data_IF_774680923993
#
_entry.id   IF_774680923993
#
_cell.length_a   1.000
_cell.length_b   1.000
_cell.length_c   1.000
_cell.angle_alpha   90.00
_cell.angle_beta   90.00
_cell.angle_gamma   90.00
#
_symmetry.space_group_name_H-M   'P 1'
#
loop_
_entity.id
_entity.type
_entity.pdbx_description
1 polymer ?
#
# COMPACT_ATOMS: atom_id res chain seq x y z
N UNK A 1 -24.47 -33.90 -26.29
CA UNK A 1 -23.65 -32.92 -26.80
C UNK A 1 -23.67 -31.47 -27.21
N UNK A 2 -24.58 -30.94 -28.19
CA UNK A 2 -24.75 -29.39 -27.77
C UNK A 2 -25.20 -28.44 -27.15
N UNK A 3 -26.01 -29.16 -26.04
CA UNK A 3 -26.56 -29.04 -24.71
C UNK A 3 -25.05 -28.70 -23.76
N UNK A 4 -24.55 -29.62 -23.75
CA UNK A 4 -23.15 -30.02 -22.64
C UNK A 4 -22.08 -28.74 -23.25
N UNK A 5 -21.48 -28.98 -24.90
CA UNK A 5 -20.83 -27.64 -25.59
C UNK A 5 -21.61 -26.53 -24.82
N UNK A 6 -22.76 -25.83 -24.82
CA UNK A 6 -23.10 -24.85 -24.89
C UNK A 6 -23.21 -24.57 -23.07
N UNK A 7 -23.54 -25.56 -22.04
CA UNK A 7 -23.15 -25.23 -20.76
C UNK A 7 -21.81 -24.96 -20.69
N UNK A 8 -20.74 -25.63 -21.47
CA UNK A 8 -19.62 -25.67 -20.92
C UNK A 8 -19.08 -24.10 -21.58
N UNK A 9 -19.36 -23.67 -22.64
CA UNK A 9 -19.33 -22.34 -23.71
C UNK A 9 -19.36 -21.09 -22.61
N UNK A 10 -21.03 -21.28 -21.83
CA UNK A 10 -21.58 -20.06 -20.86
C UNK A 10 -20.55 -20.19 -19.61
N UNK A 11 -20.24 -21.61 -19.07
CA UNK A 11 -19.08 -21.85 -18.06
C UNK A 11 -17.98 -21.22 -18.13
N UNK A 12 -17.04 -21.53 -19.32
CA UNK A 12 -16.00 -20.68 -19.09
C UNK A 12 -16.03 -19.20 -19.88
N UNK A 13 -17.00 -18.85 -19.78
CA UNK A 13 -17.70 -16.84 -20.14
C UNK A 13 -17.74 -16.38 -19.08
N UNK A 14 -18.01 -17.27 -17.83
CA UNK A 14 -18.40 -16.66 -16.34
C UNK A 14 -17.46 -16.85 -15.76
N UNK A 15 -16.33 -17.07 -15.98
CA UNK A 15 -14.95 -17.45 -15.17
C UNK A 15 -13.67 -16.42 -15.44
N UNK A 16 -13.96 -15.71 -16.78
CA UNK A 16 -12.94 -14.73 -16.85
C UNK A 16 -13.33 -13.57 -16.23
N UNK A 17 -14.43 -13.20 -15.95
CA UNK A 17 -14.39 -12.39 -14.85
C UNK A 17 -13.86 -11.83 -13.84
N UNK A 18 -13.04 -12.86 -12.70
CA UNK A 18 -12.71 -12.75 -11.47
C UNK A 18 -11.34 -11.85 -10.87
N UNK A 19 -10.43 -12.04 -12.23
CA UNK A 19 -9.04 -11.75 -12.23
C UNK A 19 -8.82 -10.03 -12.22
N UNK A 20 -8.58 -9.35 -11.22
CA UNK A 20 -8.05 -8.33 -11.56
C UNK A 20 -7.36 -7.70 -12.20
N UNK A 21 -7.32 -7.08 -13.63
CA UNK A 21 -6.26 -6.51 -14.70
C UNK A 21 -5.44 -6.29 -13.45
N UNK A 22 -5.24 -5.72 -12.62
CA UNK A 22 -4.55 -4.20 -11.96
C UNK A 22 -3.30 -5.21 -11.10
N UNK A 23 -3.69 -6.83 -11.18
CA UNK A 23 -2.58 -7.21 -10.58
C UNK A 23 -1.66 -7.91 -11.71
N UNK A 24 -2.06 -7.72 -12.86
CA UNK A 24 -0.84 -7.71 -14.08
C UNK A 24 0.36 -6.90 -14.30
N UNK A 25 1.21 -7.20 -14.21
CA UNK A 25 2.53 -6.85 -14.75
C UNK A 25 2.68 -5.87 -16.04
N UNK A 26 1.53 -6.28 -16.93
CA UNK A 26 1.50 -5.54 -18.13
C UNK A 26 0.91 -4.17 -18.07
N UNK A 27 -0.33 -4.46 -17.03
CA UNK A 27 -1.01 -3.17 -17.17
C UNK A 27 -0.01 -1.80 -16.47
N UNK A 28 0.55 -1.75 -15.14
CA UNK A 28 1.17 -0.98 -14.79
C UNK A 28 2.63 -0.49 -15.54
N UNK A 29 3.42 -2.01 -15.80
CA UNK A 29 4.64 -1.58 -16.63
C UNK A 29 4.60 -0.40 -17.58
N UNK A 30 3.91 0.10 -18.59
CA UNK A 30 3.83 0.99 -18.98
C UNK A 30 3.65 2.22 -18.59
N UNK A 31 2.80 2.17 -17.65
CA UNK A 31 2.72 3.49 -16.98
C UNK A 31 4.32 4.08 -15.63
N UNK A 32 4.29 2.80 -15.43
CA UNK A 32 5.68 2.75 -14.40
C UNK A 32 7.16 3.41 -14.93
N UNK A 33 6.81 2.90 -16.28
CA UNK A 33 8.20 3.31 -17.32
C UNK A 33 8.23 5.00 -17.95
N UNK A 34 6.66 5.04 -17.89
CA UNK A 34 6.59 6.64 -17.95
C UNK A 34 7.54 7.40 -17.09
N UNK A 35 6.52 6.98 -16.03
CA UNK A 35 6.95 7.89 -14.39
C UNK A 35 8.82 7.91 -14.43
N UNK A 36 9.43 6.55 -14.62
CA UNK A 36 10.59 6.14 -14.07
C UNK A 36 11.52 7.37 -15.19
N UNK A 37 11.08 7.62 -16.29
CA UNK A 37 12.09 8.35 -16.99
C UNK A 37 11.46 9.64 -16.93
N UNK A 38 10.59 10.10 -16.31
CA UNK A 38 10.18 11.42 -15.91
C UNK A 38 9.26 12.28 -16.47
N UNK A 39 8.46 11.11 -17.49
CA UNK A 39 7.55 11.71 -18.68
C UNK A 39 6.13 11.44 -17.79
N UNK A 40 6.05 12.14 -16.67
CA UNK A 40 4.17 12.45 -15.86
C UNK A 40 3.37 12.68 -16.80
N UNK A 41 3.08 13.50 -17.96
CA UNK A 41 2.38 13.56 -18.70
C UNK A 41 1.92 12.57 -19.85
N UNK A 42 2.58 11.84 -20.13
CA UNK A 42 2.62 10.23 -21.16
C UNK A 42 2.09 9.53 -20.08
N UNK A 43 2.51 9.60 -18.72
CA UNK A 43 1.80 8.10 -17.18
C UNK A 43 0.60 9.12 -17.42
N UNK A 44 -0.09 10.00 -17.12
CA UNK A 44 -1.22 10.64 -16.85
C UNK A 44 -2.00 9.96 -17.92
N UNK A 45 -1.78 10.07 -19.51
CA UNK A 45 -2.31 9.66 -20.80
C UNK A 45 -2.93 8.53 -20.49
N UNK A 46 -1.87 7.52 -20.33
CA UNK A 46 -2.00 5.74 -19.84
C UNK A 46 -3.47 5.59 -18.77
N UNK A 47 -3.10 6.80 -17.74
CA UNK A 47 -4.31 6.32 -16.47
C UNK A 47 -5.26 6.70 -17.15
N UNK A 48 -5.17 7.73 -18.03
CA UNK A 48 -7.05 8.16 -18.64
C UNK A 48 -7.60 7.38 -19.40
N UNK A 49 -6.62 6.87 -20.58
CA UNK A 49 -7.14 5.95 -21.33
C UNK A 49 -7.38 4.64 -20.37
N UNK A 50 -6.51 4.23 -19.75
CA UNK A 50 -7.07 3.23 -18.83
C UNK A 50 -8.78 3.28 -18.31
N UNK A 51 -8.53 4.36 -17.90
CA UNK A 51 -10.44 4.67 -16.98
C UNK A 51 -11.23 4.23 -18.39
N UNK A 52 -10.96 5.37 -19.41
CA UNK A 52 -11.93 5.47 -20.42
C UNK A 52 -12.33 3.79 -21.23
N UNK A 53 -10.89 2.94 -21.16
CA UNK A 53 -11.46 1.60 -21.63
C UNK A 53 -12.06 0.57 -20.60
N UNK A 54 -12.85 1.05 -19.26
CA UNK A 54 -13.06 0.12 -18.37
C UNK A 54 -12.16 -0.46 -17.63
N UNK A 55 -11.14 -0.03 -17.54
CA UNK A 55 -9.85 -1.18 -17.00
C UNK A 55 -9.85 -0.93 -15.30
N UNK A 56 -10.41 0.95 -15.24
CA UNK A 56 -10.39 1.06 -13.63
C UNK A 56 -11.82 0.74 -13.43
N UNK A 57 -12.30 -0.28 -13.42
CA UNK A 57 -13.75 -0.51 -12.94
C UNK A 57 -14.06 0.21 -12.10
N UNK A 58 -15.35 0.28 -11.21
CA UNK A 58 -15.64 0.96 -10.05
C UNK A 58 -14.96 0.17 -8.56
N UNK A 59 -14.51 -1.13 -9.32
CA UNK A 59 -14.28 -1.81 -7.59
C UNK A 59 -12.56 -1.46 -7.34
N UNK A 60 -12.29 -0.73 -8.45
CA UNK A 60 -10.78 -0.18 -8.65
C UNK A 60 -10.73 1.01 -8.27
N UNK A 61 -11.80 2.00 -8.19
CA UNK A 61 -11.62 3.11 -7.96
C UNK A 61 -10.68 4.14 -6.74
N UNK A 62 -10.47 3.24 -6.15
CA UNK A 62 -9.25 3.84 -5.08
C UNK A 62 -7.90 3.96 -5.98
N UNK A 63 -7.59 2.84 -6.06
CA UNK A 63 -6.43 3.04 -6.93
C UNK A 63 -6.12 4.00 -7.98
N UNK A 64 -7.57 4.17 -9.31
CA UNK A 64 -7.56 5.46 -10.18
C UNK A 64 -7.42 6.28 -9.33
N UNK A 65 -7.70 6.41 -8.30
CA UNK A 65 -7.69 8.19 -7.51
C UNK A 65 -6.50 8.39 -6.83
N UNK A 66 -5.58 7.28 -6.38
CA UNK A 66 -4.50 7.37 -5.90
C UNK A 66 -3.69 7.24 -6.99
N UNK A 67 -3.59 6.87 -8.21
CA UNK A 67 -2.96 7.08 -9.54
C UNK A 67 -2.54 8.05 -9.62
N UNK A 68 -3.90 8.78 -10.08
CA UNK A 68 -3.93 10.53 -10.48
C UNK A 68 -3.25 11.24 -9.84
N UNK A 69 -4.07 10.86 -8.59
CA UNK A 69 -3.65 12.27 -7.44
C UNK A 69 -1.69 12.05 -7.30
N UNK A 70 -1.53 11.30 -7.38
CA UNK A 70 0.53 11.04 -7.10
C UNK A 70 0.76 11.99 -8.65
N UNK A 71 0.24 11.18 -9.55
CA UNK A 71 0.92 11.68 -10.83
C UNK A 71 0.48 13.19 -11.27
N UNK A 72 -0.83 13.69 -10.61
CA UNK A 72 -0.71 14.88 -10.86
C UNK A 72 0.07 15.59 -9.77
N UNK A 73 0.32 15.52 -8.70
CA UNK A 73 1.83 15.76 -7.73
C UNK A 73 2.73 16.02 -8.77
N UNK A 74 3.31 14.83 -8.92
CA UNK A 74 4.48 14.64 -10.19
C UNK A 74 4.72 15.78 -11.14
N UNK A 75 3.82 15.95 -11.53
CA UNK A 75 3.21 17.40 -12.79
C UNK A 75 3.24 18.59 -12.29
N UNK A 76 3.47 19.02 -10.75
CA UNK A 76 3.43 20.01 -10.49
C UNK A 76 1.83 20.51 -10.44
N UNK A 77 0.70 19.91 -10.34
CA UNK A 77 -0.99 20.39 -10.80
C UNK A 77 -1.47 20.06 -9.18
N UNK A 78 -0.69 20.75 -7.77
CA UNK A 78 -0.91 20.33 -6.86
C UNK A 78 -2.67 20.47 -6.32
N UNK A 79 -3.45 21.69 -6.86
CA UNK A 79 -4.65 21.21 -7.03
C UNK A 79 -5.68 19.73 -7.46
N UNK A 80 -5.28 19.58 -8.19
CA UNK A 80 -6.25 18.50 -9.02
C UNK A 80 -5.31 17.15 -8.35
N UNK A 81 -3.91 17.49 -7.83
CA UNK A 81 -3.56 16.16 -6.91
C UNK A 81 -4.60 15.95 -5.68
N UNK A 82 -4.70 17.69 -4.92
CA UNK A 82 -5.06 16.92 -3.64
C UNK A 82 -6.89 16.50 -3.71
N UNK A 83 -7.61 17.05 -5.03
CA UNK A 83 -8.90 16.78 -5.45
C UNK A 83 -9.18 15.41 -5.69
N UNK A 84 -8.29 14.51 -6.36
CA UNK A 84 -7.96 13.20 -6.78
C UNK A 84 -7.99 12.36 -5.41
N UNK A 85 -6.84 13.12 -4.63
CA UNK A 85 -6.59 12.20 -3.28
C UNK A 85 -7.55 12.51 -2.35
N UNK A 86 -8.40 13.23 -2.49
CA UNK A 86 -9.62 13.67 -1.48
C UNK A 86 -10.50 12.44 -1.63
N UNK A 87 -10.87 12.17 -3.27
CA UNK A 87 -11.47 10.96 -3.49
C UNK A 87 -11.18 9.55 -3.25
N UNK A 88 -9.92 9.61 -3.28
CA UNK A 88 -9.30 8.19 -3.02
C UNK A 88 -9.76 8.05 -1.44
N UNK A 89 -9.66 9.13 -0.74
CA UNK A 89 -9.71 8.82 1.06
C UNK A 89 -11.25 8.60 1.32
N UNK A 90 -11.89 9.42 0.42
CA UNK A 90 -13.48 9.62 0.65
C UNK A 90 -13.80 8.46 0.43
N UNK A 91 -13.14 7.56 -1.02
CA UNK A 91 -14.22 5.98 -1.01
C UNK A 91 -13.64 5.14 -0.13
N UNK A 92 -12.32 5.10 0.67
CA UNK A 92 -11.94 4.07 1.33
C UNK A 92 -12.19 4.44 2.41
N UNK A 93 -12.64 5.23 3.10
CA UNK A 93 -13.69 5.49 4.50
C UNK A 93 -14.85 4.86 3.80
N UNK A 94 -15.57 5.23 2.69
CA UNK A 94 -17.24 5.07 2.38
C UNK A 94 -17.42 3.48 2.23
N UNK A 95 -15.79 2.23 1.31
CA UNK A 95 -15.89 1.00 1.76
C UNK A 95 -15.39 0.37 3.10
N UNK A 96 -14.76 1.11 4.00
CA UNK A 96 -14.38 0.43 4.82
C UNK A 96 -15.83 0.42 5.48
N UNK A 97 -16.73 1.27 5.70
CA UNK A 97 -17.46 1.69 6.64
C UNK A 97 -18.80 0.60 5.91
N UNK A 98 -19.05 0.45 4.34
CA UNK A 98 -19.73 -1.00 3.68
C UNK A 98 -19.42 -1.92 4.12
N UNK A 99 -18.26 -2.32 4.63
CA UNK A 99 -17.43 -3.78 4.97
C UNK A 99 -17.87 -4.06 6.57
N UNK A 100 -17.70 -3.11 7.45
CA UNK A 100 -18.47 -2.85 8.73
C UNK A 100 -19.75 -3.44 8.28
N UNK A 101 -20.65 -2.36 7.43
CA UNK A 101 -22.00 -2.44 7.77
C UNK A 101 -22.62 -4.03 7.23
N UNK A 102 -22.04 -4.67 6.30
CA UNK A 102 -21.72 -6.45 5.59
C UNK A 102 -22.13 -7.14 6.44
N UNK A 103 -21.02 -6.49 7.46
CA UNK A 103 -20.58 -7.99 8.72
C UNK A 103 -20.17 -9.08 7.58
N UNK A 104 -20.24 -10.20 8.78
CA UNK A 104 -19.56 -11.36 7.87
C UNK A 104 -20.02 -11.73 6.39
N UNK A 105 -20.69 -11.32 6.15
CA UNK A 105 -21.14 -11.97 4.41
C UNK A 105 -20.07 -11.08 3.41
N UNK A 106 -19.87 -10.17 3.82
CA UNK A 106 -18.73 -9.17 3.34
C UNK A 106 -17.16 -10.39 2.88
N UNK A 107 -16.62 -11.39 4.45
CA UNK A 107 -15.63 -12.50 4.19
C UNK A 107 -15.81 -12.90 3.28
N UNK A 108 -17.59 -13.58 3.11
CA UNK A 108 -17.45 -14.81 2.40
C UNK A 108 -17.16 -14.71 0.77
N UNK A 109 -17.35 -13.27 0.45
CA UNK A 109 -17.09 -12.87 -0.97
C UNK A 109 -15.41 -13.07 -1.04
N UNK A 110 -14.50 -13.49 -2.33
CA UNK A 110 -13.43 -13.07 -2.53
C UNK A 110 -13.05 -11.47 -2.71
N UNK A 111 -12.08 -11.51 -1.91
CA UNK A 111 -11.09 -10.05 -2.44
C UNK A 111 -11.34 -8.90 -3.62
N UNK A 112 -10.80 -9.97 -4.22
CA UNK A 112 -10.84 -9.71 -5.72
C UNK A 112 -12.21 -9.21 -6.44
N UNK A 113 -13.00 -9.87 -5.81
CA UNK A 113 -14.62 -9.81 -6.28
C UNK A 113 -15.53 -8.23 -5.68
N UNK A 114 -14.70 -7.85 -4.69
CA UNK A 114 -14.50 -6.68 -3.76
C UNK A 114 -14.04 -5.60 -4.42
N UNK A 115 -14.74 -4.46 -3.65
CA UNK A 115 -14.30 -2.99 -4.26
C UNK A 115 -12.96 -2.78 -3.35
N UNK A 116 -11.86 -2.50 -4.08
CA UNK A 116 -10.89 -2.68 -3.31
C UNK A 116 -10.81 -1.31 -2.13
N UNK A 117 -10.82 -1.47 -0.81
CA UNK A 117 -10.84 -0.20 -0.19
C UNK A 117 -9.07 -0.07 0.25
N UNK A 118 -8.11 0.13 -0.05
CA UNK A 118 -7.11 0.38 0.53
C UNK A 118 -6.11 -0.26 0.91
N UNK A 119 -5.03 -0.02 1.27
CA UNK A 119 -4.01 -0.52 2.51
C UNK A 119 -4.07 0.63 3.01
N UNK A 120 -3.66 0.65 4.48
CA UNK A 120 -3.30 1.50 5.67
C UNK A 120 -1.91 2.48 5.43
N UNK A 121 -1.14 2.47 5.04
CA UNK A 121 -0.38 2.92 4.46
C UNK A 121 -0.42 3.92 2.96
N UNK A 122 -1.39 3.29 2.58
CA UNK A 122 -1.81 3.95 1.23
C UNK A 122 -2.26 5.13 1.58
N UNK A 123 -3.29 4.71 2.44
CA UNK A 123 -4.11 6.20 3.09
C UNK A 123 -3.38 7.44 3.76
N UNK A 124 -2.48 6.87 4.60
CA UNK A 124 -1.44 7.75 5.06
C UNK A 124 -0.61 8.71 4.34
N UNK A 125 -0.09 7.54 3.44
CA UNK A 125 0.71 8.64 2.11
C UNK A 125 -0.29 9.53 1.21
N UNK A 126 -1.43 9.29 1.33
CA UNK A 126 -2.33 10.42 0.66
C UNK A 126 -2.41 11.57 1.56
N UNK A 127 -2.05 11.35 2.76
CA UNK A 127 -1.91 12.99 3.51
C UNK A 127 -0.83 13.69 3.46
N UNK A 128 0.26 12.30 3.35
CA UNK A 128 2.14 13.22 3.08
C UNK A 128 1.81 13.99 1.92
N UNK A 129 1.37 13.23 0.74
CA UNK A 129 1.71 14.46 -0.56
C UNK A 129 0.40 15.14 -0.39
N UNK A 130 -0.93 15.04 -0.07
CA UNK A 130 -1.60 16.33 0.48
C UNK A 130 -0.74 17.73 1.14
N UNK A 131 -0.21 17.17 2.33
CA UNK A 131 0.43 18.47 3.09
C UNK A 131 1.83 18.72 2.12
N UNK A 132 2.33 18.39 1.39
CA UNK A 132 3.62 18.50 0.53
C UNK A 132 2.85 19.40 -0.79
N UNK A 133 1.78 19.17 -1.38
CA UNK A 133 0.68 20.12 -2.50
C UNK A 133 0.28 21.25 -1.72
N UNK A 134 -0.32 21.10 -0.78
CA UNK A 134 -0.66 22.13 0.14
C UNK A 134 0.38 23.20 0.51
N UNK A 135 1.78 23.22 0.73
CA UNK A 135 3.18 23.68 1.11
C UNK A 135 3.89 24.26 -0.53
N UNK A 136 3.82 23.60 -1.49
CA UNK A 136 3.57 24.33 -2.70
C UNK A 136 2.89 25.22 -3.10
N UNK A 137 1.25 24.97 -2.54
CA UNK A 137 0.34 25.91 -2.90
C UNK A 137 0.74 27.17 -1.51
N UNK A 138 1.85 27.50 -1.11
CA UNK A 138 2.49 28.53 0.48
C UNK A 138 0.78 28.18 1.18
N UNK A 139 0.07 27.06 1.24
CA UNK A 139 -0.89 26.98 2.04
C UNK A 139 -0.38 26.17 3.77
N UNK A 140 -0.06 26.61 4.60
CA UNK A 140 0.44 26.05 5.40
C UNK A 140 -0.21 25.31 6.58
N UNK A 141 -1.43 26.25 6.55
CA UNK A 141 -3.13 25.92 7.59
C UNK A 141 -3.51 24.38 6.75
N UNK A 142 -3.48 24.47 5.63
CA UNK A 142 -3.98 22.98 4.83
C UNK A 142 -2.51 22.00 4.76
N UNK A 143 -1.64 22.48 4.66
CA UNK A 143 -0.27 21.47 4.95
C UNK A 143 -0.86 20.72 6.27
N UNK A 144 -0.53 21.54 7.34
CA UNK A 144 -0.98 21.10 8.57
C UNK A 144 -2.17 20.25 9.13
N UNK A 145 -2.95 20.64 8.31
CA UNK A 145 -4.37 20.08 8.65
C UNK A 145 -4.31 18.28 8.03
N UNK A 146 -3.25 18.37 7.23
CA UNK A 146 -3.16 16.82 6.26
C UNK A 146 -2.23 16.06 7.44
N UNK A 147 -1.13 16.92 7.82
CA UNK A 147 -0.36 16.32 8.83
C UNK A 147 -1.14 15.18 9.90
N UNK A 148 -1.90 16.32 11.03
CA UNK A 148 -2.86 15.76 11.97
C UNK A 148 -3.54 14.90 11.10
N UNK A 149 -4.33 14.71 10.01
CA UNK A 149 -5.16 13.50 9.51
C UNK A 149 -3.78 12.46 9.53
N UNK A 150 -3.32 12.35 9.64
CA UNK A 150 -1.89 10.87 9.67
C UNK A 150 -2.14 10.83 11.53
N UNK A 151 -1.32 11.43 12.01
CA UNK A 151 -1.95 11.36 13.51
C UNK A 151 -3.09 10.51 13.82
N UNK A 152 -4.21 11.19 13.29
CA UNK A 152 -5.70 10.85 13.86
C UNK A 152 -6.03 9.28 12.91
N UNK A 153 -5.41 9.35 12.03
CA UNK A 153 -5.74 7.57 11.25
C UNK A 153 -4.93 6.20 11.51
N UNK A 154 -3.48 7.19 12.47
CA UNK A 154 -3.05 6.14 13.11
C UNK A 154 -3.71 5.85 14.51
N UNK A 155 -4.02 6.77 15.36
CA UNK A 155 -4.57 6.50 16.65
C UNK A 155 -6.29 5.66 16.91
N UNK A 156 -6.69 6.23 16.00
CA UNK A 156 -7.93 4.82 15.55
C UNK A 156 -7.45 3.86 15.05
N UNK A 157 -6.54 3.56 14.65
CA UNK A 157 -6.30 2.11 13.75
C UNK A 157 -6.44 1.32 14.86
N UNK A 158 -5.89 1.01 15.75
CA UNK A 158 -6.18 -0.22 16.55
C UNK A 158 -7.76 -0.40 16.82
N UNK A 159 -8.43 0.77 17.50
CA UNK A 159 -9.80 0.68 17.20
C UNK A 159 -10.06 -0.15 16.33
N UNK A 160 -10.68 0.59 15.13
CA UNK A 160 -11.34 -0.05 13.75
C UNK A 160 -10.82 -1.65 14.01
N UNK A 161 -9.40 -1.97 14.51
CA UNK A 161 -8.63 -3.51 14.04
C UNK A 161 -9.72 -4.44 15.07
N UNK A 162 -9.97 -3.65 16.33
CA UNK A 162 -10.66 -4.12 17.44
C UNK A 162 -12.05 -4.57 17.02
N UNK A 163 -12.73 -3.09 16.30
CA UNK A 163 -14.21 -3.78 16.04
C UNK A 163 -13.75 -4.64 14.75
N UNK A 164 -13.19 -4.78 14.02
CA UNK A 164 -13.12 -5.65 12.76
C UNK A 164 -12.96 -7.20 13.27
N UNK A 165 -12.29 -7.38 14.59
CA UNK A 165 -12.20 -8.39 15.16
C UNK A 165 -13.26 -8.95 16.08
N UNK A 166 -14.06 -7.76 16.75
CA UNK A 166 -15.00 -8.13 17.77
C UNK A 166 -15.99 -8.12 16.35
N UNK A 167 -16.59 -8.16 15.49
CA UNK A 167 -17.98 -8.28 14.72
C UNK A 167 -17.17 -10.05 14.10
N UNK A 168 -16.12 -10.12 13.84
CA UNK A 168 -15.57 -11.39 13.45
C UNK A 168 -15.82 -12.84 14.73
N UNK A 169 -15.32 -12.26 15.83
CA UNK A 169 -15.69 -13.13 17.18
C UNK A 169 -17.11 -13.27 17.13
N UNK A 170 -17.94 -12.03 16.67
CA UNK A 170 -19.40 -12.40 17.28
C UNK A 170 -20.16 -13.28 16.64
N UNK A 171 -19.97 -13.77 15.28
CA UNK A 171 -20.92 -14.38 14.81
C UNK A 171 -20.79 -16.51 15.22
N UNK A 172 -22.21 -16.22 15.27
CA UNK A 172 -22.90 -17.62 15.60
C UNK A 172 -21.85 -18.65 15.43
N UNK A 173 -21.33 -18.51 14.17
CA UNK A 173 -20.74 -19.37 13.55
C UNK A 173 -19.73 -20.15 13.82
N UNK A 174 -18.73 -18.83 14.24
CA UNK A 174 -17.07 -18.67 15.06
C UNK A 174 -16.89 -19.29 15.98
N UNK A 175 -16.74 -21.15 15.81
CA UNK A 175 -16.16 -21.74 16.64
C UNK A 175 -14.53 -21.30 16.42
N UNK A 176 -13.96 -20.59 16.15
CA UNK A 176 -12.90 -19.58 16.14
C UNK A 176 -12.63 -17.82 16.55
N UNK A 177 -11.54 -17.58 17.28
CA UNK A 177 -11.35 -16.50 17.94
C UNK A 177 -9.98 -15.93 17.03
N UNK A 178 -10.27 -14.69 17.04
CA UNK A 178 -9.21 -14.04 16.60
C UNK A 178 -8.69 -13.12 17.36
N UNK A 179 -7.37 -12.46 17.62
CA UNK A 179 -6.83 -11.76 18.77
C UNK A 179 -6.73 -11.02 18.01
N UNK A 180 -7.00 -9.11 17.54
CA UNK A 180 -6.40 -8.35 17.45
C UNK A 180 -4.74 -8.22 17.65
N UNK A 181 -4.03 -7.95 16.03
CA UNK A 181 -2.69 -7.30 16.20
C UNK A 181 -2.63 -6.00 16.01
N UNK A 182 -2.58 -5.13 17.61
CA UNK A 182 -2.51 -3.45 17.41
C UNK A 182 -1.31 -3.50 16.72
N UNK A 183 -1.31 -2.26 15.86
CA UNK A 183 -0.04 -1.74 15.34
C UNK A 183 0.65 -0.84 15.96
N UNK A 184 0.78 -0.63 17.62
CA UNK A 184 1.27 -0.01 18.13
C UNK A 184 2.60 0.93 17.23
N UNK A 185 2.16 1.54 16.60
CA UNK A 185 2.84 2.59 16.13
C UNK A 185 1.71 4.06 15.45
N UNK A 186 2.33 4.85 15.98
CA UNK A 186 1.25 5.90 16.41
C UNK A 186 2.21 7.42 15.98
N UNK A 187 3.56 7.36 15.42
CA UNK A 187 4.22 8.58 15.05
C UNK A 187 4.91 8.22 13.94
N UNK A 188 4.66 8.67 12.63
CA UNK A 188 5.23 8.84 11.30
C UNK A 188 6.05 10.22 11.33
N UNK A 189 7.46 9.17 10.91
CA UNK A 189 8.49 10.28 10.99
C UNK A 189 8.77 11.62 10.08
N UNK A 190 8.30 11.06 8.90
CA UNK A 190 7.94 12.04 7.81
C UNK A 190 6.95 13.24 7.87
N UNK A 191 5.72 12.96 8.47
CA UNK A 191 4.98 13.72 9.36
C UNK A 191 5.13 14.76 10.10
N UNK A 192 6.07 14.21 10.69
CA UNK A 192 6.75 15.03 12.04
C UNK A 192 7.17 15.66 11.55
N UNK A 193 8.28 15.60 10.36
CA UNK A 193 9.46 16.22 9.73
C UNK A 193 8.48 17.38 8.98
N UNK A 194 7.58 17.26 8.36
CA UNK A 194 6.79 18.53 7.83
C UNK A 194 6.00 19.12 8.93
N UNK A 195 5.16 18.58 9.36
CA UNK A 195 5.10 19.85 10.82
C UNK A 195 6.17 20.44 11.61
N UNK A 196 7.42 19.69 11.59
CA UNK A 196 8.68 20.79 12.00
C UNK A 196 9.10 21.71 10.94
N UNK A 197 8.95 21.64 9.64
CA UNK A 197 9.09 22.46 8.61
C UNK A 197 7.87 23.42 8.54
N UNK A 198 7.27 23.22 8.36
CA UNK A 198 5.59 24.11 8.56
C UNK A 198 5.96 24.79 10.00
N UNK A 199 5.95 24.49 11.12
CA UNK A 199 6.04 25.12 12.56
C UNK A 199 7.22 26.52 12.00
N UNK A 200 8.67 25.85 11.79
CA UNK A 200 9.77 26.81 11.76
C UNK A 200 9.34 27.66 10.64
N UNK A 201 8.96 27.33 9.46
CA UNK A 201 8.69 28.56 8.12
C UNK A 201 7.81 29.64 8.89
N UNK A 202 6.76 29.84 9.71
CA UNK A 202 5.43 29.82 10.34
C UNK A 202 6.35 30.85 11.19
N UNK A 203 7.35 30.56 11.80
CA UNK A 203 7.92 31.18 13.01
C UNK A 203 7.55 30.70 14.47
N UNK A 204 6.64 29.45 14.79
CA UNK A 204 6.01 28.54 15.81
C UNK A 204 7.31 27.64 16.49
N UNK A 205 8.40 28.39 16.49
CA UNK A 205 9.60 27.76 17.03
C UNK A 205 9.31 26.65 18.66
N UNK A 206 8.61 27.00 18.84
CA UNK A 206 7.95 26.31 19.99
C UNK A 206 7.19 24.76 19.70
N UNK A 207 6.13 24.94 18.86
CA UNK A 207 5.79 23.84 17.98
C UNK A 207 6.80 23.16 16.88
N UNK A 208 7.39 24.01 16.19
CA UNK A 208 8.67 23.18 15.33
C UNK A 208 9.42 22.59 16.36
N UNK A 209 10.11 22.90 17.86
CA UNK A 209 10.53 22.06 18.64
C UNK A 209 9.75 20.81 19.14
N UNK A 210 8.34 20.91 19.17
CA UNK A 210 7.71 19.90 19.46
C UNK A 210 7.61 18.53 18.50
N UNK A 211 7.45 18.91 17.22
CA UNK A 211 7.21 18.29 15.97
C UNK A 211 8.80 17.67 15.87
N UNK A 212 9.88 18.21 16.56
CA UNK A 212 11.51 17.64 16.20
C UNK A 212 11.80 16.73 17.25
N UNK A 213 11.30 16.90 18.37
CA UNK A 213 11.45 16.20 19.40
C UNK A 213 11.01 14.67 19.07
N UNK A 214 9.95 15.08 18.77
CA UNK A 214 8.44 13.77 18.17
C UNK A 214 9.52 12.85 17.29
N UNK A 215 9.29 13.23 16.26
CA UNK A 215 10.31 13.09 14.89
C UNK A 215 11.68 12.24 15.71
N UNK A 216 12.48 13.08 16.56
CA UNK A 216 13.41 12.28 17.47
C UNK A 216 12.96 10.75 17.97
N UNK A 217 12.45 10.93 18.52
CA UNK A 217 11.28 9.70 19.67
C UNK A 217 11.30 8.60 18.94
N UNK A 218 10.79 8.55 17.53
CA UNK A 218 10.55 7.50 16.70
C UNK A 218 11.65 6.32 16.43
N UNK A 219 12.79 6.45 16.19
CA UNK A 219 13.61 6.01 16.41
C UNK A 219 13.98 4.81 17.75
N UNK A 220 13.84 5.55 18.74
CA UNK A 220 13.89 4.87 20.03
C UNK A 220 12.27 3.86 20.32
N UNK A 221 11.24 4.31 19.96
CA UNK A 221 9.89 3.85 20.42
C UNK A 221 9.31 2.46 18.96
N UNK A 222 9.85 2.66 18.02
CA UNK A 222 9.44 1.90 17.04
C UNK A 222 10.82 1.65 15.72
N UNK A 223 11.84 0.56 16.76
CA UNK A 223 13.22 0.61 16.06
C UNK A 223 13.12 -0.25 14.97
N UNK A 224 11.90 -1.58 14.55
CA UNK A 224 11.34 -2.49 13.67
C UNK A 224 10.97 -1.55 12.06
N UNK A 225 10.24 -0.10 12.40
CA UNK A 225 9.97 0.66 11.14
C UNK A 225 11.26 1.38 10.93
N UNK A 226 12.03 2.20 12.06
CA UNK A 226 13.15 2.90 11.72
C UNK A 226 14.36 2.66 12.24
N UNK A 227 14.78 1.22 11.84
CA UNK A 227 15.96 0.23 11.46
C UNK A 227 17.28 0.75 10.78
N UNK A 228 17.23 1.84 10.48
CA UNK A 228 18.46 3.03 9.85
C UNK A 228 18.64 4.05 10.80
N UNK A 229 19.69 4.95 10.17
CA UNK A 229 20.81 5.47 11.28
C UNK A 229 19.62 7.12 10.66
N UNK A 230 19.85 7.79 11.94
CA UNK A 230 18.93 9.43 12.21
C UNK A 230 19.97 10.08 10.70
N UNK A 231 19.16 10.95 9.88
CA UNK A 231 19.58 11.65 9.13
C UNK A 231 20.33 12.98 9.94
N UNK A 232 21.09 13.66 9.20
CA UNK A 232 21.89 14.89 10.04
C UNK A 232 20.65 15.85 9.71
N UNK A 233 19.65 16.21 8.75
CA UNK A 233 18.81 17.05 8.93
C UNK A 233 18.20 17.25 10.65
N UNK A 234 18.03 16.25 10.89
CA UNK A 234 17.12 15.76 11.93
C UNK A 234 18.37 15.36 12.85
N UNK A 235 19.28 15.89 13.18
CA UNK A 235 20.46 16.29 14.04
C UNK A 235 21.15 17.35 14.31
N UNK A 236 21.13 17.95 13.72
CA UNK A 236 21.84 19.11 13.22
C UNK A 236 21.39 20.22 13.19
N UNK A 237 20.47 20.37 12.58
CA UNK A 237 19.30 21.27 12.28
C UNK A 237 18.45 22.33 13.68
N UNK A 238 19.25 23.18 14.42
CA UNK A 238 18.53 23.59 15.44
C UNK A 238 18.79 25.15 15.65
N UNK A 239 18.93 25.62 14.81
CA UNK A 239 19.80 27.49 14.59
C UNK A 239 18.20 27.91 13.97
N UNK A 240 17.25 28.52 14.64
CA UNK A 240 16.13 29.01 14.10
C UNK A 240 16.16 30.45 13.47
N UNK A 241 17.87 30.78 13.21
CA UNK A 241 17.96 32.40 12.67
C UNK A 241 18.65 32.00 11.31
N UNK A 242 18.71 30.71 11.02
CA UNK A 242 19.46 30.20 9.87
C UNK A 242 18.54 29.97 8.68
N UNK A 243 18.69 30.50 7.45
CA UNK A 243 18.16 29.84 6.17
C UNK A 243 18.45 28.86 5.56
N UNK A 244 17.37 28.21 5.74
CA UNK A 244 17.99 26.35 4.87
C UNK A 244 17.20 26.36 3.66
N UNK A 245 17.86 26.10 2.43
CA UNK A 245 17.21 24.80 1.76
C UNK A 245 17.25 23.67 2.19
N UNK A 246 15.98 23.09 1.98
CA UNK A 246 14.91 22.03 2.86
C UNK A 246 14.85 21.36 1.21
N UNK A 247 15.54 20.48 1.01
CA UNK A 247 15.60 19.12 -0.11
C UNK A 247 14.86 18.13 0.63
N UNK A 248 13.60 17.48 -0.07
CA UNK A 248 13.09 16.50 0.10
C UNK A 248 13.40 15.57 -0.97
N UNK A 249 13.80 14.12 -1.15
CA UNK A 249 13.52 13.20 -2.79
C UNK A 249 12.82 12.17 -2.43
N UNK A 250 11.80 11.94 -3.50
CA UNK A 250 11.65 10.06 -3.04
C UNK A 250 12.23 9.08 -4.72
N UNK A 251 12.27 8.45 -3.92
CA UNK A 251 13.08 7.19 -4.88
C UNK A 251 12.35 6.07 -4.68
N UNK A 252 12.89 5.27 -5.31
CA UNK A 252 13.00 3.81 -5.81
C UNK A 252 11.23 3.35 -5.56
N UNK A 253 11.01 1.64 -5.97
CA UNK A 253 9.52 1.56 -6.51
C UNK A 253 8.66 1.17 -5.15
N UNK A 254 7.43 1.50 -5.23
CA UNK A 254 6.46 1.49 -4.08
C UNK A 254 6.58 -0.24 -3.88
N UNK A 255 6.09 -0.87 -2.15
CA UNK A 255 6.02 -1.87 -2.08
C UNK A 255 4.95 -2.62 -3.09
N UNK A 256 4.92 -3.95 -2.99
CA UNK A 256 4.45 -4.42 -3.93
C UNK A 256 3.39 -6.00 -3.42
N UNK A 257 2.42 -6.31 -3.28
CA UNK A 257 2.19 -7.90 -2.76
C UNK A 257 1.98 -9.19 -3.66
N UNK A 258 2.67 -10.03 -3.01
CA UNK A 258 2.90 -11.13 -3.66
C UNK A 258 2.01 -12.21 -3.46
N UNK A 259 1.58 -13.21 -4.14
CA UNK A 259 0.70 -14.24 -3.76
C UNK A 259 1.52 -15.89 -3.06
N UNK A 260 1.14 -15.64 -1.49
CA UNK A 260 1.98 -17.30 -0.83
C UNK A 260 0.70 -18.07 -1.13
N UNK A 261 1.14 -18.86 -1.98
CA UNK A 261 0.05 -20.64 -1.88
C UNK A 261 0.31 -21.25 -0.82
N UNK A 262 -0.94 -21.56 -0.48
CA UNK A 262 -0.96 -22.62 0.93
C UNK A 262 -1.98 -23.50 0.70
N UNK A 263 -2.09 -24.52 1.61
CA UNK A 263 -2.95 -25.67 1.48
C UNK A 263 -3.94 -25.70 2.85
N UNK A 264 -5.30 -25.97 2.60
CA UNK A 264 -6.06 -26.84 3.83
C UNK A 264 -5.88 -28.14 3.92
N UNK A 265 -5.37 -28.97 5.01
CA UNK A 265 -5.95 -30.36 4.44
C UNK A 265 -7.31 -30.59 5.96
N UNK A 266 -7.98 -31.49 5.99
CA UNK A 266 -8.74 -32.02 6.72
C UNK A 266 -8.56 -32.80 7.47
N UNK A 267 -8.39 -33.67 8.38
CA UNK A 267 -8.30 -34.76 9.49
C UNK A 267 -10.01 -35.26 9.72
N UNK A 268 -10.08 -35.63 10.56
CA UNK A 268 -11.27 -36.12 11.56
C UNK A 268 -11.32 -35.31 12.46
N UNK A 269 -12.16 -33.91 12.39
CA UNK A 269 -12.44 -33.02 14.28
C UNK A 269 -11.27 -32.20 13.85
N UNK A 270 -10.35 -32.04 13.16
CA UNK A 270 -9.65 -30.40 12.80
C UNK A 270 -8.86 -30.40 11.41
N UNK A 271 -8.34 -29.42 11.28
CA UNK A 271 -7.43 -28.94 9.49
C UNK A 271 -6.36 -28.34 10.40
N UNK A 272 -5.66 -28.67 9.22
CA UNK A 272 -3.88 -27.88 9.51
C UNK A 272 -3.64 -26.93 8.05
N UNK A 273 -3.03 -26.23 8.36
CA UNK A 273 -2.72 -25.51 7.29
C UNK A 273 -1.36 -25.40 6.93
N UNK A 274 -0.88 -25.55 5.79
CA UNK A 274 0.76 -25.64 5.26
C UNK A 274 0.75 -24.99 3.55
N UNK A 275 1.87 -24.42 4.23
CA UNK A 275 2.85 -23.58 2.97
C UNK A 275 4.09 -23.35 2.94
N UNK A 276 5.17 -22.35 1.97
CA UNK A 276 6.45 -22.58 1.81
C UNK A 276 6.81 -21.60 2.81
N UNK A 277 6.48 -20.71 3.23
CA UNK A 277 7.13 -19.56 4.08
C UNK A 277 6.66 -19.93 5.59
N UNK A 278 6.70 -21.10 5.53
CA UNK A 278 6.41 -21.89 6.98
C UNK A 278 5.41 -21.34 8.15
N UNK A 279 4.68 -20.58 7.64
CA UNK A 279 3.21 -19.82 8.21
C UNK A 279 2.70 -21.19 8.95
N UNK A 280 3.06 -21.75 10.23
CA UNK A 280 2.33 -23.29 10.92
C UNK A 280 1.09 -22.44 11.59
N UNK A 281 0.02 -22.58 11.16
CA UNK A 281 -1.56 -22.86 11.79
C UNK A 281 -1.07 -24.22 12.85
N UNK A 282 -1.14 -23.81 13.94
CA UNK A 282 -1.71 -25.23 14.89
C UNK A 282 -2.64 -25.75 14.15
N UNK A 283 -3.19 -27.24 14.56
CA UNK A 283 -3.80 -27.79 14.34
C UNK A 283 -5.32 -26.92 14.69
N UNK A 284 -5.96 -26.72 13.46
CA UNK A 284 -7.10 -26.27 13.82
C UNK A 284 -8.54 -26.97 14.41
N UNK A 285 -8.88 -26.96 15.33
CA UNK A 285 -10.17 -28.15 15.82
C UNK A 285 -11.87 -27.63 15.12
N UNK A 286 -12.34 -28.36 14.07
CA UNK A 286 -13.33 -28.62 13.70
C UNK A 286 -14.21 -29.91 13.53
N UNK A 287 -14.82 -29.56 14.92
CA UNK A 287 -15.44 -30.95 15.76
C UNK A 287 -16.73 -30.91 14.70
N UNK A 288 -16.30 -32.39 14.49
CA UNK A 288 -17.44 -33.26 13.09
C UNK A 288 -16.78 -32.63 11.87
N UNK A 289 -15.97 -32.22 11.68
CA UNK A 289 -15.26 -32.52 10.05
C UNK A 289 -14.32 -32.94 9.73
N UNK A 290 -14.31 -33.83 8.32
CA UNK A 290 -13.87 -35.32 8.58
C UNK A 290 -12.68 -35.43 7.64
N UNK A 291 -11.43 -36.24 7.83
CA UNK A 291 -10.34 -36.24 6.93
C UNK A 291 -10.79 -36.07 5.42
N UNK A 292 -10.44 -36.19 4.23
CA UNK A 292 -10.09 -36.45 3.11
C UNK A 292 -10.22 -35.07 2.15
N UNK A 293 -9.99 -34.15 2.86
CA UNK A 293 -9.88 -32.85 1.66
C UNK A 293 -8.71 -32.30 1.60
N UNK A 294 -8.24 -31.30 0.46
CA UNK A 294 -6.58 -31.10 0.44
C UNK A 294 -7.34 -29.70 -0.52
N UNK A 295 -7.31 -28.53 -0.41
CA UNK A 295 -7.87 -27.30 -1.02
C UNK A 295 -6.63 -26.09 -1.15
N UNK A 296 -6.10 -26.02 -2.27
CA UNK A 296 -5.33 -24.91 -2.25
C UNK A 296 -6.31 -23.06 -1.73
N UNK A 297 -5.51 -22.46 -1.40
CA UNK A 297 -5.38 -21.14 -1.62
C UNK A 297 -4.46 -20.19 -1.53
N UNK A 298 -4.54 -18.82 -1.37
CA UNK A 298 -3.60 -17.86 -1.54
C UNK A 298 -3.74 -16.87 -0.75
N UNK A 299 -2.93 -16.25 -0.11
CA UNK A 299 -2.96 -15.15 0.73
C UNK A 299 -1.85 -14.14 0.58
N UNK A 300 -2.05 -12.90 0.68
CA UNK A 300 -1.17 -11.77 0.23
C UNK A 300 -0.12 -11.68 1.50
N UNK A 301 1.10 -11.42 0.55
CA UNK A 301 2.50 -10.98 1.42
C UNK A 301 2.97 -9.70 0.74
N UNK A 302 3.36 -8.97 1.62
CA UNK A 302 3.81 -7.19 1.27
C UNK A 302 5.42 -7.84 1.00
N UNK A 303 6.16 -7.85 -0.14
CA UNK A 303 7.53 -7.83 -0.25
C UNK A 303 7.94 -5.97 -0.55
N UNK A 304 9.12 -5.77 0.11
CA UNK A 304 9.91 -4.43 0.09
C UNK A 304 10.32 -4.62 -1.60
N UNK A 305 10.83 -3.47 -1.91
CA UNK A 305 10.97 -2.90 -3.39
C UNK A 305 12.78 -2.16 -3.02
N UNK A 306 13.21 -2.21 -3.84
CA UNK A 306 14.77 -1.88 -3.95
C UNK A 306 14.44 -0.80 -4.63
N UNK A 307 15.69 0.19 -4.45
CA UNK A 307 15.90 1.43 -5.20
C UNK A 307 17.47 1.65 -5.89
N UNK A 308 17.44 1.65 -7.52
CA UNK A 308 18.55 1.96 -7.84
C UNK A 308 19.91 2.60 -7.21
N UNK A 309 19.21 3.85 -6.92
CA UNK A 309 19.57 5.15 -6.21
C UNK A 309 20.47 4.65 -4.91
N UNK A 310 21.41 4.97 -4.60
CA UNK A 310 22.67 4.47 -3.56
C UNK A 310 22.82 5.92 -2.72
N UNK A 311 22.89 7.02 -3.69
CA UNK A 311 23.20 8.14 -2.84
C UNK A 311 22.82 9.19 -3.99
N UNK A 312 22.37 10.61 -2.95
CA UNK A 312 21.83 11.48 -3.91
C UNK A 312 22.64 12.65 -2.93
N UNK A 313 23.37 13.42 -4.16
CA UNK A 313 24.01 14.49 -3.75
C UNK A 313 23.15 15.65 -3.96
N UNK A 314 23.64 17.19 -3.41
CA UNK A 314 22.55 18.36 -4.04
C UNK A 314 24.37 19.39 -4.09
N UNK A 315 24.31 19.76 -4.91
CA UNK A 315 24.52 20.77 -5.55
C UNK A 315 24.35 22.41 -5.74
N UNK A 316 24.93 23.56 -5.16
CA UNK A 316 24.17 24.97 -5.32
C UNK A 316 25.51 25.97 -5.84
N UNK A 317 25.22 26.03 -6.99
CA UNK A 317 26.31 26.85 -7.89
C UNK A 317 27.06 25.78 -7.98
N UNK A 318 27.38 24.73 -8.79
CA UNK A 318 28.41 23.73 -9.10
C UNK A 318 28.86 23.27 -8.23
N UNK A 319 28.59 23.80 -6.89
CA UNK A 319 29.33 23.19 -5.73
C UNK A 319 28.79 22.50 -4.80
N UNK A 320 29.14 21.06 -4.43
CA UNK A 320 28.60 20.11 -3.57
C UNK A 320 28.05 20.64 -2.40
N UNK A 321 27.71 21.17 -1.48
CA UNK A 321 27.01 21.42 0.03
C UNK A 321 26.57 20.34 0.15
N UNK A 322 26.19 19.27 0.31
CA UNK A 322 26.27 17.37 0.83
C UNK A 322 25.45 16.56 0.05
N UNK A 323 24.87 15.64 1.28
CA UNK A 323 24.27 14.38 0.32
C UNK A 323 22.74 14.55 1.12
N UNK A 324 21.79 14.24 0.54
CA UNK A 324 20.22 13.46 1.48
C UNK A 324 20.96 11.93 2.11
N UNK A 325 20.18 12.28 3.29
CA UNK A 325 20.00 11.22 4.50
C UNK A 325 18.15 10.15 4.29
N UNK A 326 18.26 8.98 4.39
CA UNK A 326 16.91 8.46 4.66
C UNK A 326 16.24 8.87 5.30
N UNK A 327 15.24 9.49 4.87
CA UNK A 327 14.03 9.54 6.76
C UNK A 327 13.02 8.60 6.58
N UNK A 328 12.75 8.25 5.64
CA UNK A 328 11.39 7.51 5.47
C UNK A 328 11.51 5.94 4.75
N UNK A 329 10.97 5.01 5.19
CA UNK A 329 11.33 3.75 4.52
C UNK A 329 9.87 3.23 4.50
N UNK A 330 9.20 3.81 3.40
CA UNK A 330 7.87 3.68 3.03
C UNK A 330 7.43 1.71 3.10
N UNK A 331 8.39 1.26 2.73
CA UNK A 331 8.45 -0.38 2.62
C UNK A 331 8.10 -0.74 3.87
N UNK A 332 9.10 0.10 4.63
CA UNK A 332 8.97 -0.55 6.42
C UNK A 332 7.79 -0.12 7.02
N UNK A 333 6.83 1.20 6.45
CA UNK A 333 5.72 1.57 6.93
C UNK A 333 4.53 0.01 6.41
N UNK A 334 4.81 0.08 5.06
CA UNK A 334 3.87 -0.68 4.48
C UNK A 334 3.94 -2.48 5.19
N UNK A 335 5.13 -2.27 5.39
CA UNK A 335 5.38 -4.00 6.08
C UNK A 335 4.41 -4.17 7.60
N UNK A 336 5.03 -2.79 8.62
CA UNK A 336 4.18 -3.16 9.52
C UNK A 336 2.79 -2.99 10.12
N UNK A 337 2.36 -1.97 9.14
CA UNK A 337 1.02 -2.10 9.00
C UNK A 337 -0.23 -2.90 8.29
N UNK A 338 0.78 -3.56 7.43
CA UNK A 338 0.31 -4.82 6.40
C UNK A 338 0.11 -6.00 8.02
N UNK A 339 1.29 -6.06 8.62
CA UNK A 339 1.49 -7.02 9.60
C UNK A 339 -0.22 -6.87 10.56
N UNK A 340 -0.10 -5.83 10.70
CA UNK A 340 -1.39 -5.27 12.00
C UNK A 340 -2.78 -5.66 11.10
N UNK A 341 -2.87 -6.12 10.32
CA UNK A 341 -3.78 -6.39 9.14
C UNK A 341 -3.82 -7.82 8.87
N UNK A 342 -2.74 -8.89 9.05
CA UNK A 342 -2.08 -9.94 8.33
C UNK A 342 -3.52 -11.30 8.97
N UNK A 343 -3.60 -10.82 10.52
CA UNK A 343 -4.15 -12.11 10.88
C UNK A 343 -6.11 -12.17 10.50
N UNK A 344 -6.55 -10.61 10.82
CA UNK A 344 -7.50 -10.59 10.23
C UNK A 344 -8.10 -11.06 8.60
N UNK A 345 -7.10 -10.58 7.79
CA UNK A 345 -7.15 -10.98 6.49
C UNK A 345 -6.75 -13.04 5.95
N UNK A 346 -6.13 -13.08 7.06
CA UNK A 346 -5.72 -14.60 6.72
C UNK A 346 -6.83 -15.45 7.61
N UNK A 347 -7.53 -14.83 8.35
CA UNK A 347 -8.32 -15.76 8.47
C UNK A 347 -9.85 -15.20 7.86
N UNK A 348 -10.24 -14.77 7.59
CA UNK A 348 -10.89 -14.43 6.27
C UNK A 348 -11.00 -15.17 5.24
N UNK A 349 -9.40 -15.18 4.29
CA UNK A 349 -9.55 -16.28 3.66
C UNK A 349 -9.53 -17.77 4.11
N UNK A 350 -9.05 -18.05 4.78
CA UNK A 350 -8.79 -19.43 5.99
C UNK A 350 -10.47 -19.76 5.61
N UNK A 351 -11.52 -18.75 6.36
CA UNK A 351 -12.82 -19.47 6.66
C UNK A 351 -13.56 -19.52 5.04
N UNK A 352 -13.18 -18.34 4.28
CA UNK A 352 -13.77 -18.41 2.45
C UNK A 352 -13.42 -19.60 2.24
N UNK A 353 -11.76 -20.24 2.62
CA UNK A 353 -11.61 -20.99 1.79
C UNK A 353 -11.69 -23.22 2.36
N UNK A 354 -12.35 -22.86 3.67
CA UNK A 354 -12.80 -23.71 4.30
C UNK A 354 -14.24 -23.78 3.91
N UNK A 355 -15.52 -22.94 3.92
CA UNK A 355 -16.50 -22.83 3.69
C UNK A 355 -16.78 -23.37 1.83
N UNK A 356 -15.86 -22.69 0.83
CA UNK A 356 -16.19 -23.16 -0.68
C UNK A 356 -15.41 -24.50 -0.46
N UNK A 357 -14.37 -24.73 0.25
CA UNK A 357 -14.35 -25.70 0.12
C UNK A 357 -14.75 -27.34 0.23
N UNK A 358 -15.41 -27.24 1.59
CA UNK A 358 -16.50 -28.12 2.19
C UNK A 358 -17.90 -28.28 1.57
N UNK A 359 -18.74 -27.23 1.02
CA UNK A 359 -19.64 -26.81 0.11
C UNK A 359 -19.03 -27.75 -1.12
N UNK A 360 -18.07 -27.59 -2.44
CA UNK A 360 -17.70 -28.01 -3.32
C UNK A 360 -17.53 -29.19 -3.14
N UNK A 361 -17.30 -30.03 -1.78
CA UNK A 361 -16.50 -31.30 -1.76
C UNK A 361 -18.15 -32.20 -1.31
N UNK A 362 -19.05 -31.56 -0.77
CA UNK A 362 -20.17 -31.97 -0.84
C UNK A 362 -21.23 -32.23 -1.97
N UNK A 363 -20.85 -31.20 -2.98
CA UNK A 363 -21.21 -31.22 -3.62
C UNK A 363 -20.48 -32.49 -5.02
N UNK A 364 -18.87 -32.40 -4.96
CA UNK A 364 -18.70 -33.57 -5.69
C UNK A 364 -18.67 -34.84 -5.06
N UNK A 365 -19.02 -35.28 -4.01
CA UNK A 365 -19.66 -36.38 -3.63
C UNK A 365 -21.16 -36.75 -3.92
N UNK A 366 -21.87 -35.97 -4.34
CA UNK A 366 -23.40 -36.47 -5.20
C UNK A 366 -23.37 -36.40 -6.11
N UNK A 367 -22.48 -35.62 -6.85
CA UNK A 367 -21.97 -35.85 -8.24
C UNK A 367 -21.43 -37.42 -8.69
N UNK A 368 -20.67 -37.39 -7.87
CA UNK A 368 -19.90 -38.58 -8.11
C UNK A 368 -20.54 -39.87 -7.55
N UNK A 369 -21.88 -39.76 -6.87
CA UNK A 369 -22.85 -40.75 -6.46
C UNK A 369 -23.52 -40.76 -7.65
N UNK A 370 -23.90 -39.89 -8.03
CA UNK A 370 -25.33 -39.60 -9.30
C UNK A 370 -24.50 -39.72 -10.64
N UNK A 371 -23.54 -40.00 -11.00
CA UNK A 371 -22.72 -40.13 -12.25
C UNK A 371 -22.47 -41.46 -12.17
N UNK A 372 -22.99 -42.25 -13.20
CA UNK A 372 -22.72 -43.64 -13.47
C UNK A 372 -21.44 -44.55 -14.11
N UNK A 373 -20.91 -43.32 -14.30
CA UNK A 373 -19.44 -43.49 -14.87
C UNK A 373 -18.08 -42.98 -14.33
N UNK A 374 -17.46 -43.54 -13.51
CA UNK A 374 -16.55 -43.69 -12.65
C UNK A 374 -15.37 -42.14 -13.12
N UNK A 375 -15.04 -42.51 -14.94
CA UNK A 375 -13.94 -41.65 -14.96
C UNK A 375 -14.58 -40.24 -15.28
N UNK A 376 -16.14 -40.12 -15.56
CA UNK A 376 -16.35 -39.00 -15.41
C UNK A 376 -17.05 -38.51 -14.06
N UNK A 377 -17.30 -39.10 -13.48
CA UNK A 377 -17.22 -39.04 -11.93
C UNK A 377 -15.92 -37.98 -11.44
N UNK A 378 -15.16 -38.99 -11.59
CA UNK A 378 -13.52 -38.40 -10.93
C UNK A 378 -13.11 -36.83 -11.71
N UNK A 379 -13.51 -36.13 -13.54
CA UNK A 379 -13.32 -35.63 -14.37
C UNK A 379 -14.37 -34.34 -13.20
N UNK A 380 -15.51 -34.46 -13.77
CA UNK A 380 -16.45 -33.51 -12.62
C UNK A 380 -16.01 -33.26 -10.81
N UNK A 381 -15.58 -33.93 -10.10
CA UNK A 381 -14.84 -33.47 -9.27
C UNK A 381 -13.85 -32.71 -9.19
N UNK A 382 -12.76 -32.87 -10.40
CA UNK A 382 -11.35 -31.97 -10.94
C UNK A 382 -12.17 -30.88 -11.15
N UNK A 383 -13.18 -30.63 -11.69
CA UNK A 383 -13.67 -29.47 -11.89
C UNK A 383 -14.07 -28.43 -11.08
N UNK A 384 -14.93 -29.05 -10.39
CA UNK A 384 -15.26 -28.94 -9.00
C UNK A 384 -14.10 -28.12 -8.02
N UNK A 385 -13.19 -29.04 -7.83
CA UNK A 385 -11.85 -28.30 -7.14
C UNK A 385 -11.02 -27.38 -7.58
N UNK A 386 -10.86 -27.52 -8.83
CA UNK A 386 -10.64 -26.57 -9.80
C UNK A 386 -11.09 -25.03 -9.99
N UNK A 387 -12.78 -25.12 -9.75
CA UNK A 387 -13.33 -24.09 -9.77
C UNK A 387 -13.17 -23.57 -8.40
N UNK A 388 -12.75 -24.06 -7.41
CA UNK A 388 -12.91 -23.23 -6.16
C UNK A 388 -11.41 -22.75 -6.07
N UNK A 389 -10.01 -23.67 -6.40
CA UNK A 389 -8.64 -22.91 -6.57
C UNK A 389 -8.93 -21.54 -7.16
N UNK A 390 -9.63 -21.67 -8.50
CA UNK A 390 -9.77 -20.13 -9.51
C UNK A 390 -10.22 -19.06 -8.83
N UNK A 391 -11.34 -19.20 -6.91
CA UNK A 391 -11.78 -18.86 -6.53
C UNK A 391 -10.69 -18.13 -5.26
N UNK A 392 -9.87 -18.29 -5.20
CA UNK A 392 -9.39 -18.13 -4.00
C UNK A 392 -8.36 -18.04 -4.38
N UNK A 393 -7.91 -17.23 -4.85
CA UNK A 393 -6.75 -15.93 -5.10
C UNK A 393 -6.37 -14.50 -4.34
N UNK A 394 -5.38 -14.37 -3.89
CA UNK A 394 -5.02 -13.33 -2.65
C UNK A 394 -5.39 -11.85 -3.65
N UNK A 395 -5.96 -10.60 -2.94
CA UNK A 395 -6.07 -9.81 -3.70
C UNK A 395 -4.83 -8.94 -3.61
N UNK A 396 -4.19 -8.80 -4.76
CA UNK A 396 -2.59 -8.32 -5.08
C UNK A 396 -2.99 -6.92 -5.67
N UNK A 397 -3.73 -6.27 -5.48
CA UNK A 397 -4.02 -4.78 -5.96
C UNK A 397 -3.37 -3.68 -4.56
N UNK A 398 -2.75 -3.06 -4.41
CA UNK A 398 -2.01 -2.15 -4.36
C UNK A 398 -1.63 -1.02 -5.31
N UNK A 399 -1.33 0.26 -4.39
CA UNK A 399 -0.37 1.46 -5.06
C UNK A 399 0.76 1.56 -5.53
N UNK A 400 0.76 0.74 -6.84
CA UNK A 400 1.76 1.09 -7.57
C UNK A 400 2.78 1.99 -7.96
N UNK A 401 2.39 3.21 -8.05
CA UNK A 401 2.98 4.66 -8.78
C UNK A 401 3.95 5.33 -7.54
N UNK A 402 3.51 5.04 -5.90
CA UNK A 402 4.00 5.54 -5.14
C UNK A 402 5.42 5.19 -5.06
N UNK A 403 6.95 5.89 -4.46
CA UNK A 403 7.87 5.77 -4.15
C UNK A 403 8.13 5.02 -2.92
N UNK A 404 8.97 4.36 -2.98
CA UNK A 404 9.60 3.40 -2.07
C UNK A 404 10.48 4.12 -0.67
N UNK A 405 10.63 5.15 -0.87
CA UNK A 405 12.02 5.82 0.00
C UNK A 405 11.68 7.40 -0.17
N UNK A 406 11.67 8.26 1.41
CA UNK A 406 12.24 9.21 1.10
C UNK A 406 13.40 9.83 1.98
N UNK A 407 14.33 10.89 0.87
CA UNK A 407 15.41 10.94 1.75
C UNK A 407 15.42 12.47 1.67
N UNK A 408 16.11 13.22 2.78
CA UNK A 408 15.95 15.00 3.15
C UNK A 408 17.45 14.86 3.35
N UNK A 409 17.71 16.43 3.20
CA UNK A 409 18.52 16.90 3.41
C UNK A 409 18.33 18.48 3.69
N UNK A 410 19.01 19.28 4.76
CA UNK A 410 18.74 20.86 5.16
C UNK A 410 20.26 21.40 4.97
N UNK A 411 20.35 22.37 4.31
CA UNK A 411 21.76 22.78 3.87
C UNK A 411 21.67 24.44 4.21
N UNK A 412 22.33 24.96 5.38
CA UNK A 412 22.45 26.19 5.48
C UNK A 412 22.87 27.12 4.53
N UNK A 413 21.82 28.36 3.55
CA UNK A 413 22.29 29.13 2.72
C UNK A 413 21.90 30.56 3.15
N UNK A 414 22.43 31.37 2.53
CA UNK A 414 21.91 32.88 2.57
C UNK A 414 20.82 33.22 1.52
N UNK A 415 20.25 34.45 1.64
CA UNK A 415 19.20 34.87 0.67
C UNK A 415 20.15 35.04 -0.80
N UNK A 416 19.48 34.29 -1.83
CA UNK A 416 19.81 35.06 -3.05
C UNK A 416 19.11 34.13 -4.15
N UNK A 417 19.37 34.11 -5.16
CA UNK A 417 19.21 33.07 -6.78
C UNK A 417 20.42 31.97 -6.45
N UNK A 418 20.20 31.11 -7.09
CA UNK A 418 21.00 30.25 -6.97
C UNK A 418 20.83 28.82 -8.07
N UNK A 419 21.76 28.11 -8.82
CA UNK A 419 21.73 27.25 -9.31
C UNK A 419 21.63 25.73 -8.80
N UNK A 420 20.91 24.99 -8.54
CA UNK A 420 20.29 23.76 -7.42
C UNK A 420 20.39 22.63 -8.63
N UNK A 421 21.52 21.84 -8.25
CA UNK A 421 21.31 20.23 -9.12
C UNK A 421 21.22 19.06 -8.06
N UNK A 422 20.51 18.56 -7.93
CA UNK A 422 20.18 16.94 -7.14
C UNK A 422 20.56 15.85 -8.25
N UNK A 423 21.77 15.36 -8.01
CA UNK A 423 22.12 13.93 -8.66
C UNK A 423 21.26 12.73 -7.90
N UNK A 424 21.51 11.79 -8.85
CA UNK A 424 21.23 10.27 -8.22
C UNK A 424 22.20 9.67 -8.99
N UNK A 425 23.03 8.95 -7.47
CA UNK A 425 23.92 8.20 -8.10
C UNK A 425 23.76 6.41 -7.94
N UNK A 426 23.77 5.73 -8.27
CA UNK A 426 24.02 4.02 -8.31
C UNK A 426 25.28 3.63 -7.50
N UNK A 427 24.88 2.26 -7.39
CA UNK A 427 26.15 1.77 -5.96
C UNK A 427 27.38 2.06 -6.84
N UNK A 428 27.40 1.85 -8.23
CA UNK A 428 28.54 2.60 -8.20
C UNK A 428 29.42 4.09 -8.59
N UNK A 429 28.49 4.86 -8.18
CA UNK A 429 28.80 6.39 -7.90
C UNK A 429 28.80 6.99 -9.04
N UNK A 430 28.19 6.01 -9.85
CA UNK A 430 27.66 6.76 -11.50
C UNK A 430 26.02 7.87 -11.45
N UNK A 431 26.27 8.88 -12.24
CA UNK A 431 25.37 9.70 -11.86
C UNK A 431 23.82 8.61 -13.32
N UNK A 432 22.92 8.44 -12.44
CA UNK A 432 21.83 7.78 -13.44
C UNK A 432 20.71 9.48 -13.60
N UNK A 433 20.77 10.18 -12.79
CA UNK A 433 19.42 11.29 -13.21
C UNK A 433 20.55 12.73 -12.43
N UNK A 434 19.81 13.55 -12.77
CA UNK A 434 19.80 15.23 -12.35
C UNK A 434 18.91 15.74 -12.86
N UNK A 435 18.10 16.69 -11.83
CA UNK A 435 17.06 17.39 -11.53
C UNK A 435 17.94 18.88 -11.57
N UNK A 436 17.34 19.90 -12.05
CA UNK A 436 18.02 21.07 -12.34
C UNK A 436 16.93 22.07 -11.96
N UNK A 437 17.00 23.13 -11.21
CA UNK A 437 16.28 24.12 -10.54
C UNK A 437 16.74 25.62 -10.79
N UNK A 438 16.91 26.14 -12.04
CA UNK A 438 17.78 27.43 -12.36
C UNK A 438 17.02 28.40 -11.61
N UNK A 439 17.81 29.41 -11.30
CA UNK A 439 17.16 30.87 -10.83
C UNK A 439 16.92 30.48 -9.85
N UNK A 440 17.17 29.68 -8.55
CA UNK A 440 15.59 29.55 -7.60
C UNK A 440 16.35 30.42 -6.62
N UNK A 441 15.11 30.79 -5.75
CA UNK A 441 15.07 32.07 -5.29
C UNK A 441 14.92 31.68 -3.67
N UNK A 442 16.02 31.66 -2.91
CA UNK A 442 16.25 31.61 -1.38
C UNK A 442 15.72 32.87 -0.83
N UNK A 443 15.24 32.84 0.09
CA UNK A 443 14.45 33.77 1.35
C UNK A 443 14.05 33.44 2.71
N UNK A 444 14.26 34.08 3.72
CA UNK A 444 13.23 34.01 4.63
C UNK A 444 11.88 32.96 4.61
N UNK A 445 12.27 31.82 4.85
CA UNK A 445 11.02 30.44 4.87
C UNK A 445 11.32 29.31 4.74
N UNK A 446 10.58 28.81 3.75
CA UNK A 446 9.96 27.16 3.87
C UNK A 446 11.64 26.76 2.99
N UNK A 447 11.74 27.61 1.49
CA UNK A 447 12.56 27.10 0.50
C UNK A 447 12.71 25.58 0.11
N UNK A 448 11.31 24.80 0.16
CA UNK A 448 11.35 23.39 -0.12
C UNK A 448 11.58 22.69 -1.84
N UNK A 449 12.25 21.90 -1.64
CA UNK A 449 12.55 21.50 -3.23
C UNK A 449 11.86 19.70 -3.05
N UNK A 450 11.71 19.54 -3.69
CA UNK A 450 11.43 18.01 -3.93
C UNK A 450 11.66 17.30 -5.52
N UNK A 451 12.45 16.28 -5.81
CA UNK A 451 13.31 15.63 -6.41
C UNK A 451 12.70 13.94 -6.61
N UNK A 452 12.77 13.25 -7.58
CA UNK A 452 11.83 12.27 -7.77
C UNK A 452 12.88 10.80 -8.73
N UNK A 453 13.94 10.30 -8.38
CA UNK A 453 13.50 9.03 -9.82
C UNK A 453 13.34 7.31 -8.91
N UNK A 454 12.82 7.29 -10.06
CA UNK A 454 11.98 6.06 -9.24
C UNK A 454 12.74 4.37 -10.08
N UNK A 455 13.96 4.02 -10.12
CA UNK A 455 14.50 3.28 -10.82
C UNK A 455 14.29 3.14 -12.25
#
# INVERSE_FOLDING_TARGET
MKRIIALFVWLTLLFSGCASIRTNYEFYFPILTEIQNGNFNSAADKINEAELNDEYGDKDRVLLHLDKGIIFHYQGNYQESNKEFELAESAIEELYTKSISKGVFSFLLNDNALAYDGEVYEDLYINIFKSLNYLHLNNFDGAYVEVRRITNKLSVLDVKLEEQVAQLNSSDDSKFKVDPVLLNYYNNVLSNYLSYLIFRAEGEYDNSRISYEQLNEAWETYPDVYNFDKPKAVTDSNNNNAIYLNVLSFTGKSPIKEPVGARITTFNDFVTISDPTNFYADAIPIPGIKYGWNFKFEFPQIISSNSEVTSIEVFVDSSKVGELQLLENMNNVAEKTFESQKSIIYFKTITRALIKGIGASALGRTIKKETDDGILGDILVGIANAAVDATEGADLRSWRTMPGFCYVGEFKITEGTYDIEIRFLNQFNQPILSTYYDDYIIKSGLNLLEAYHFN
#
